data_IF_500397180913
#
_entry.id   IF_500397180913
#
_cell.length_a   1.000
_cell.length_b   1.000
_cell.length_c   1.000
_cell.angle_alpha   90.00
_cell.angle_beta   90.00
_cell.angle_gamma   90.00
#
_symmetry.space_group_name_H-M   'P 1'
#
loop_
_entity.id
_entity.type
_entity.pdbx_description
1 polymer ?
#
# COMPACT_ATOMS: atom_id res chain seq x y z
N UNK A 1 -13.66 8.67 -2.27
CA UNK A 1 -13.80 7.65 -3.17
C UNK A 1 -12.86 6.81 -3.34
N UNK A 2 -13.41 4.98 -3.56
CA UNK A 2 -12.19 3.90 -3.79
C UNK A 2 -12.48 4.33 -5.24
N UNK A 3 -10.64 4.68 -6.05
CA UNK A 3 -10.68 4.34 -7.26
C UNK A 3 -9.91 3.52 -7.95
N UNK A 4 -8.49 3.24 -7.08
CA UNK A 4 -7.34 2.77 -7.20
C UNK A 4 -6.53 2.55 -6.28
N UNK A 5 -5.70 1.17 -5.71
CA UNK A 5 -5.07 1.29 -4.86
C UNK A 5 -3.34 0.72 -5.01
N UNK A 6 -2.89 1.22 -4.41
CA UNK A 6 -1.31 0.64 -4.22
C UNK A 6 -1.23 -0.24 -3.40
N UNK A 7 -0.68 -1.80 -4.03
CA UNK A 7 -0.69 -2.41 -2.74
C UNK A 7 0.57 -2.79 -2.45
N UNK A 8 1.41 -2.53 -0.93
CA UNK A 8 2.37 -2.80 -0.27
C UNK A 8 2.90 -4.60 -0.35
N UNK A 9 3.86 -4.57 0.26
CA UNK A 9 5.00 -5.30 0.54
C UNK A 9 4.35 -6.77 1.16
N UNK A 10 3.46 -5.59 3.11
CA UNK A 10 2.99 -6.21 3.77
C UNK A 10 1.49 -6.87 3.33
N UNK A 11 1.02 -5.88 2.22
CA UNK A 11 -0.45 -6.77 2.04
C UNK A 11 -0.28 -8.31 1.32
N UNK A 12 0.79 -8.45 0.57
CA UNK A 12 0.90 -9.43 -0.37
C UNK A 12 1.59 -10.50 0.58
N UNK A 13 2.39 -9.96 1.29
CA UNK A 13 2.60 -11.49 2.94
C UNK A 13 1.00 -12.15 3.10
N UNK A 14 0.52 -11.13 3.77
CA UNK A 14 -0.91 -11.51 4.15
C UNK A 14 -1.21 -12.50 3.47
N UNK A 15 -1.46 -12.24 2.17
CA UNK A 15 -2.89 -12.48 1.16
C UNK A 15 -2.38 -13.75 0.69
N UNK A 16 -1.01 -13.77 0.58
CA UNK A 16 -0.23 -15.40 0.05
C UNK A 16 -0.20 -16.35 1.14
N UNK A 17 -0.47 -16.47 2.37
CA UNK A 17 -0.51 -16.78 3.47
C UNK A 17 -2.37 -16.73 4.33
N UNK A 18 -2.63 -18.46 3.90
CA UNK A 18 -3.43 -18.68 4.46
C UNK A 18 -3.73 -18.63 5.81
N UNK A 19 -2.57 -19.27 6.13
CA UNK A 19 -2.55 -19.15 7.83
C UNK A 19 -2.40 -17.67 8.73
N UNK A 20 -1.99 -16.70 7.96
CA UNK A 20 -2.23 -15.17 8.42
C UNK A 20 -3.62 -14.83 9.03
N UNK A 21 -3.29 -14.48 10.34
CA UNK A 21 -4.97 -14.38 10.76
C UNK A 21 -5.54 -12.83 9.89
N UNK A 22 -4.30 -12.28 9.45
CA UNK A 22 -5.48 -11.18 8.30
C UNK A 22 -5.60 -11.61 6.99
N UNK A 23 -5.07 -12.74 7.14
CA UNK A 23 -5.43 -13.58 5.18
C UNK A 23 -6.75 -13.19 4.97
N UNK A 24 -8.01 -13.32 5.63
CA UNK A 24 -9.04 -13.23 5.23
C UNK A 24 -9.78 -12.09 4.65
N UNK A 25 -9.20 -10.77 5.93
CA UNK A 25 -8.95 -9.46 5.11
C UNK A 25 -8.52 -9.12 3.87
N UNK A 26 -7.51 -9.56 3.54
CA UNK A 26 -6.76 -9.32 2.10
C UNK A 26 -7.61 -10.27 1.25
N UNK A 27 -7.51 -11.21 1.27
CA UNK A 27 -8.51 -11.87 0.56
C UNK A 27 -9.88 -11.19 -0.15
N UNK A 28 -10.61 -10.56 1.03
CA UNK A 28 -11.72 -9.76 0.80
C UNK A 28 -11.62 -8.47 0.17
N UNK A 29 -10.50 -7.92 0.99
CA UNK A 29 -10.16 -6.42 -0.34
C UNK A 29 -9.97 -6.96 -1.88
N UNK A 30 -8.48 -7.95 -1.10
CA UNK A 30 -8.43 -8.71 -3.28
C UNK A 30 -9.83 -8.84 -4.30
N UNK A 31 -11.00 -9.34 -3.69
CA UNK A 31 -12.05 -9.89 -4.08
C UNK A 31 -12.52 -8.91 -4.52
N UNK A 32 -12.93 -7.76 -3.81
CA UNK A 32 -13.65 -6.46 -3.82
C UNK A 32 -12.80 -5.64 -4.85
N UNK A 33 -12.01 -5.49 -4.75
CA UNK A 33 -10.89 -4.78 -6.13
C UNK A 33 -11.54 -5.40 -7.29
N UNK A 34 -11.54 -6.95 -7.53
CA UNK A 34 -12.01 -7.37 -8.67
C UNK A 34 -12.83 -7.61 -9.16
N UNK A 35 -14.07 -7.69 -8.37
CA UNK A 35 -15.28 -7.92 -8.31
C UNK A 35 -16.00 -6.26 -8.88
N UNK A 36 -15.46 -5.04 -8.45
CA UNK A 36 -15.61 -3.92 -8.68
C UNK A 36 -14.92 -3.17 -9.94
N UNK A 37 -13.81 -4.12 -10.26
CA UNK A 37 -12.99 -3.72 -11.43
C UNK A 37 -11.96 -2.84 -11.14
N UNK A 38 -11.75 -2.20 -9.86
CA UNK A 38 -10.60 -1.50 -9.64
C UNK A 38 -9.42 -1.53 -9.71
N UNK A 39 -8.47 -0.75 -10.06
CA UNK A 39 -7.44 -0.98 -10.64
C UNK A 39 -6.30 -0.73 -9.43
N UNK A 40 -5.39 -2.61 -9.34
CA UNK A 40 -4.49 -3.01 -8.06
C UNK A 40 -3.18 -2.25 -8.37
N UNK A 41 -2.30 -1.45 -8.01
CA UNK A 41 -0.96 -1.28 -8.40
C UNK A 41 -0.09 -2.04 -8.11
N UNK A 42 0.57 -2.79 -8.76
CA UNK A 42 2.53 -3.21 -7.60
C UNK A 42 3.23 -2.14 -8.14
N UNK A 43 4.28 -1.56 -7.24
CA UNK A 43 5.44 -1.09 -7.17
C UNK A 43 6.59 -1.94 -7.48
N UNK A 44 7.41 -1.28 -8.46
CA UNK A 44 8.72 -2.24 -8.14
C UNK A 44 9.51 -2.18 -7.59
N UNK A 45 9.33 -1.03 -6.24
CA UNK A 45 9.74 -0.99 -4.72
C UNK A 45 9.35 -2.31 -4.02
N UNK A 46 8.19 -2.61 -4.22
CA UNK A 46 7.33 -3.68 -3.55
C UNK A 46 7.59 -4.87 -3.98
N UNK A 47 8.06 -5.30 -5.65
CA UNK A 47 8.74 -6.64 -6.21
C UNK A 47 9.93 -6.58 -5.85
N UNK A 48 10.54 -5.47 -5.29
CA UNK A 48 12.14 -5.93 -4.76
C UNK A 48 12.53 -6.26 -3.16
N UNK A 49 11.26 -5.55 -2.88
CA UNK A 49 11.31 -6.33 -1.27
C UNK A 49 10.54 -7.62 -1.18
N UNK A 50 9.50 -7.69 -1.54
CA UNK A 50 8.97 -9.29 -1.94
C UNK A 50 10.11 -10.44 -2.57
N UNK A 51 10.81 -10.15 -3.27
CA UNK A 51 11.73 -10.92 -3.65
C UNK A 51 12.93 -11.16 -3.05
N UNK A 52 13.20 -10.74 -1.85
CA UNK A 52 13.93 -10.97 -0.51
C UNK A 52 14.06 -12.97 -0.05
N UNK A 53 12.40 -12.78 -0.18
CA UNK A 53 12.29 -14.35 0.14
C UNK A 53 11.07 -15.03 -0.52
N UNK A 54 10.16 -14.53 -1.52
CA UNK A 54 9.86 -15.31 -2.35
C UNK A 54 10.27 -14.67 -4.11
N UNK A 55 9.21 -15.07 -4.66
CA UNK A 55 9.65 -14.89 -6.42
C UNK A 55 8.55 -14.02 -7.15
N UNK A 56 8.92 -13.46 -8.02
CA UNK A 56 7.57 -12.55 -8.77
C UNK A 56 6.39 -13.26 -9.20
N UNK A 57 6.47 -14.32 -9.64
CA UNK A 57 5.81 -15.36 -10.30
C UNK A 57 4.77 -15.89 -9.17
N UNK A 58 5.00 -15.71 -7.79
CA UNK A 58 3.97 -16.06 -6.69
C UNK A 58 2.88 -14.89 -6.48
N UNK A 59 2.80 -13.93 -7.15
CA UNK A 59 1.92 -12.49 -7.20
C UNK A 59 1.02 -12.62 -8.20
N UNK A 60 -0.34 -12.21 -7.88
CA UNK A 60 -1.18 -12.56 -8.75
C UNK A 60 -1.08 -11.23 -10.00
N UNK A 61 0.11 -11.31 -11.03
CA UNK A 61 0.44 -10.62 -11.98
C UNK A 61 -0.52 -9.95 -12.87
N UNK A 62 -1.76 -10.87 -13.52
CA UNK A 62 -3.00 -10.64 -14.10
C UNK A 62 -3.74 -9.78 -13.49
N UNK A 63 -3.39 -9.60 -12.50
CA UNK A 63 -4.73 -8.53 -11.65
C UNK A 63 -4.11 -6.78 -11.59
N UNK A 64 -2.51 -7.22 -11.64
CA UNK A 64 -2.26 -6.34 -10.87
C UNK A 64 -1.39 -5.33 -12.21
N UNK A 65 -0.89 -3.53 -12.44
CA UNK A 65 -1.22 -2.68 -12.97
C UNK A 65 0.59 -2.63 -12.43
N UNK A 66 1.79 -2.99 -12.69
CA UNK A 66 3.38 -3.09 -12.78
C UNK A 66 3.69 -0.89 -13.20
N UNK A 67 3.90 -0.34 -11.47
CA UNK A 67 3.92 1.00 -11.56
C UNK A 67 5.70 0.93 -11.65
N UNK A 68 6.41 1.52 -12.52
CA UNK A 68 7.79 1.55 -11.92
C UNK A 68 8.34 3.00 -11.53
N UNK A 69 9.26 2.97 -10.93
CA UNK A 69 9.79 4.11 -10.11
C UNK A 69 10.29 4.98 -11.17
N UNK A 70 9.77 6.14 -11.15
CA UNK A 70 10.20 7.12 -12.14
C UNK A 70 10.60 8.44 -11.61
N UNK A 71 11.17 9.32 -12.48
CA UNK A 71 11.78 10.87 -12.15
C UNK A 71 10.54 11.60 -11.27
N UNK A 72 9.72 11.40 -11.98
CA UNK A 72 8.42 12.40 -11.24
C UNK A 72 8.27 11.85 -9.75
N UNK A 73 8.09 10.33 -9.34
CA UNK A 73 8.26 9.67 -8.46
C UNK A 73 8.84 9.93 -7.31
N UNK A 74 10.52 10.11 -7.75
CA UNK A 74 11.97 10.74 -6.96
C UNK A 74 11.56 11.95 -6.85
N UNK A 75 10.75 13.17 -7.43
CA UNK A 75 11.19 14.64 -6.87
C UNK A 75 9.92 14.87 -5.68
N UNK A 76 8.92 13.55 -5.92
CA UNK A 76 7.64 13.88 -4.92
C UNK A 76 8.56 12.99 -3.74
N UNK A 77 8.86 12.03 -3.91
CA UNK A 77 9.46 11.63 -2.53
C UNK A 77 10.78 11.97 -1.73
N UNK A 78 11.83 12.80 -2.60
CA UNK A 78 12.02 13.98 -1.93
C UNK A 78 11.93 14.94 -1.31
N UNK A 79 10.77 15.51 -1.57
CA UNK A 79 9.57 16.14 -0.41
C UNK A 79 9.37 15.78 0.55
N UNK A 80 8.70 14.63 0.37
CA UNK A 80 7.87 13.66 1.40
C UNK A 80 9.17 13.37 2.77
N UNK A 81 10.26 12.82 2.25
CA UNK A 81 11.54 12.90 2.89
C UNK A 81 11.79 13.76 3.54
N UNK A 82 11.82 15.11 3.32
CA UNK A 82 12.02 16.21 4.01
C UNK A 82 11.55 16.39 5.14
N UNK A 83 10.04 16.37 5.13
CA UNK A 83 8.79 16.12 6.55
C UNK A 83 10.09 14.88 7.64
N UNK A 84 10.99 14.15 7.66
CA UNK A 84 11.23 13.47 8.58
C UNK A 84 12.77 13.71 8.88
N UNK A 85 12.86 15.07 7.91
CA UNK A 85 14.30 15.23 8.38
C UNK A 85 14.76 15.52 10.03
N UNK A 86 15.82 15.73 10.65
CA UNK A 86 15.76 16.18 12.03
C UNK A 86 15.50 15.03 13.16
N UNK A 87 14.58 13.92 12.84
CA UNK A 87 14.32 12.60 13.56
C UNK A 87 15.98 11.73 14.11
N UNK A 88 15.94 11.66 15.28
CA UNK A 88 17.05 10.47 15.52
C UNK A 88 16.18 9.08 14.98
N UNK A 89 16.48 8.81 13.88
CA UNK A 89 16.06 7.58 13.28
C UNK A 89 17.30 6.71 13.40
N UNK A 90 17.30 5.11 13.93
CA UNK A 90 18.22 3.94 13.81
C UNK A 90 18.51 3.90 12.38
N UNK A 91 20.06 3.31 11.77
CA UNK A 91 20.57 3.40 10.83
C UNK A 91 19.30 2.14 9.50
N UNK A 92 18.82 1.29 10.38
CA UNK A 92 17.55 0.45 9.58
C UNK A 92 16.07 1.82 9.22
N UNK A 93 15.92 2.34 10.27
CA UNK A 93 15.04 2.90 10.08
C UNK A 93 14.91 4.05 9.35
N UNK A 94 15.89 4.87 8.49
CA UNK A 94 16.43 5.37 7.74
C UNK A 94 16.21 5.19 6.57
N UNK A 95 16.72 3.36 6.49
CA UNK A 95 16.18 2.98 4.90
C UNK A 95 14.70 2.39 4.71
N UNK A 96 13.65 2.32 5.88
CA UNK A 96 12.10 1.97 5.95
C UNK A 96 11.43 3.35 5.08
N UNK A 97 12.12 4.34 5.91
CA UNK A 97 11.77 5.57 6.03
C UNK A 97 11.76 6.25 4.42
N UNK A 98 12.98 5.31 3.73
CA UNK A 98 13.39 6.00 2.55
C UNK A 98 12.53 5.29 1.36
N UNK A 99 12.15 4.29 1.47
CA UNK A 99 11.43 3.14 0.63
C UNK A 99 9.76 3.48 0.79
N UNK A 100 9.33 3.89 2.19
CA UNK A 100 8.54 4.30 2.57
C UNK A 100 7.91 5.74 1.76
N UNK A 101 8.62 6.45 1.56
CA UNK A 101 8.32 8.16 1.28
C UNK A 101 8.29 7.89 -0.28
N UNK A 102 9.02 6.38 -1.06
CA UNK A 102 9.19 6.53 -3.01
C UNK A 102 7.40 5.96 -2.86
N UNK A 103 7.06 4.60 -2.14
CA UNK A 103 5.42 4.01 -2.34
C UNK A 103 4.53 4.62 -1.65
N UNK A 104 4.41 6.03 -0.90
CA UNK A 104 3.60 7.20 -0.80
C UNK A 104 4.00 8.06 -2.12
N UNK A 105 5.02 8.36 -2.78
CA UNK A 105 5.51 9.15 -3.76
C UNK A 105 4.88 8.56 -5.28
N UNK A 106 4.71 7.35 -5.46
CA UNK A 106 4.17 6.52 -5.89
C UNK A 106 2.54 6.73 -6.36
N UNK A 107 2.11 6.43 -4.77
CA UNK A 107 0.37 6.99 -4.95
C UNK A 107 -0.20 8.29 -4.63
N UNK A 108 0.98 9.18 -4.31
CA UNK A 108 0.62 10.63 -4.66
C UNK A 108 0.30 11.05 -6.10
N UNK A 109 1.52 10.68 -6.67
CA UNK A 109 1.37 10.73 -8.18
C UNK A 109 0.82 10.43 -9.28
N UNK A 110 0.31 8.92 -8.63
CA UNK A 110 -0.64 8.02 -9.51
C UNK A 110 -1.93 8.64 -9.63
N UNK A 111 -2.38 9.20 -11.07
CA UNK A 111 -3.69 9.60 -10.90
C UNK A 111 -4.89 8.94 -10.31
N UNK A 112 -4.76 7.64 -10.77
CA UNK A 112 -5.92 6.75 -10.47
C UNK A 112 -6.17 6.27 -9.11
N UNK A 113 -4.39 6.04 -8.47
CA UNK A 113 -4.24 5.63 -7.34
C UNK A 113 -5.22 6.81 -5.91
N UNK A 114 -6.46 6.08 -5.38
CA UNK A 114 -7.00 7.12 -4.45
C UNK A 114 -6.52 6.70 -2.75
N UNK A 115 -6.41 5.24 -2.80
CA UNK A 115 -5.67 4.79 -1.98
C UNK A 115 -4.66 3.59 -1.37
N UNK A 116 -3.89 3.88 -0.38
CA UNK A 116 -2.54 2.84 0.19
C UNK A 116 -3.32 1.80 0.48
N UNK A 117 -3.45 0.57 0.66
CA UNK A 117 -3.55 -0.79 1.27
C UNK A 117 -2.21 -1.54 1.58
N UNK A 118 -2.30 -1.68 3.39
CA UNK A 118 -1.39 -1.79 4.09
C UNK A 118 -1.74 -2.86 5.03
N UNK A 119 -1.08 -3.67 5.60
CA UNK A 119 -1.06 -4.35 7.04
C UNK A 119 -0.35 -3.64 7.92
N UNK A 120 0.71 -3.08 7.62
CA UNK A 120 1.31 -2.08 8.48
C UNK A 120 1.15 -1.18 9.01
N UNK A 121 0.82 -0.59 10.19
CA UNK A 121 0.25 0.48 10.29
C UNK A 121 1.36 1.55 10.90
N UNK A 122 2.30 1.23 11.03
CA UNK A 122 3.66 1.84 10.58
C UNK A 122 3.27 3.56 9.87
N UNK A 123 3.00 3.25 8.49
CA UNK A 123 2.22 3.82 7.40
C UNK A 123 1.51 4.95 7.69
N UNK A 124 0.40 4.72 8.95
CA UNK A 124 -0.23 5.78 9.11
C UNK A 124 0.25 7.01 9.93
N UNK A 125 1.27 6.47 10.91
CA UNK A 125 1.83 7.36 11.37
C UNK A 125 2.82 8.28 10.55
N UNK A 126 3.31 7.11 9.65
CA UNK A 126 4.15 8.55 8.40
C UNK A 126 3.71 9.21 7.46
N UNK A 127 1.75 8.72 7.55
CA UNK A 127 1.04 9.85 6.39
C UNK A 127 0.87 10.80 7.09
N UNK A 128 -0.19 10.54 8.65
CA UNK A 128 -0.12 11.64 9.32
C UNK A 128 0.88 12.93 9.85
N UNK A 129 2.23 12.51 9.55
CA UNK A 129 3.42 13.22 9.76
C UNK A 129 3.64 14.21 8.26
N UNK A 130 3.23 13.75 7.52
CA UNK A 130 3.01 14.55 5.71
C UNK A 130 1.95 15.41 5.94
N UNK A 131 0.73 14.87 6.21
CA UNK A 131 -0.36 15.91 6.81
C UNK A 131 0.36 17.13 7.92
N UNK A 132 1.04 16.69 8.77
CA UNK A 132 1.52 18.10 9.71
C UNK A 132 2.05 18.68 9.15
N UNK A 133 2.95 18.07 7.83
CA UNK A 133 3.76 19.04 7.19
C UNK A 133 3.58 20.11 5.92
N UNK A 134 2.23 19.73 6.16
CA UNK A 134 1.33 20.80 4.90
C UNK A 134 1.49 20.04 3.77
N UNK A 135 2.25 18.83 3.59
CA UNK A 135 2.61 18.29 2.30
C UNK A 135 1.23 17.58 1.61
N UNK A 136 0.01 17.55 1.94
CA UNK A 136 -1.00 17.54 1.02
C UNK A 136 -0.96 16.24 0.15
N UNK A 137 -1.15 15.22 0.92
CA UNK A 137 -1.04 13.41 -0.01
C UNK A 137 -2.28 13.31 -0.68
N UNK A 138 -2.37 12.96 -1.86
CA UNK A 138 -3.73 12.77 -2.55
C UNK A 138 -4.22 11.63 -2.93
N UNK A 139 -3.96 10.61 -1.70
CA UNK A 139 -4.21 9.44 -1.51
C UNK A 139 -4.42 9.51 -0.01
N UNK A 140 -5.44 8.17 0.26
CA UNK A 140 -5.85 7.86 1.71
C UNK A 140 -4.68 6.31 2.36
N UNK A 141 -5.22 6.23 3.63
CA UNK A 141 -4.95 4.66 4.10
C UNK A 141 -5.73 3.88 4.33
N UNK A 142 -5.70 2.85 3.50
CA UNK A 142 -6.73 1.37 3.62
C UNK A 142 -5.63 0.29 4.49
N UNK A 143 -6.13 -0.24 5.81
CA UNK A 143 -5.50 -0.98 6.69
C UNK A 143 -6.23 -2.78 6.68
N UNK A 144 -5.29 -3.04 6.09
CA UNK A 144 -5.82 -4.37 6.36
C UNK A 144 -6.56 -5.47 7.60
N UNK A 145 -6.19 -4.59 8.66
CA UNK A 145 -6.35 -4.95 10.06
C UNK A 145 -7.64 -4.81 10.37
N UNK A 146 -8.46 -4.42 9.26
CA UNK A 146 -10.16 -3.91 9.41
C UNK A 146 -11.15 -4.65 8.50
N UNK A 147 -11.75 -5.57 8.58
CA UNK A 147 -12.32 -6.37 7.58
C UNK A 147 -12.99 -5.37 6.23
N UNK A 148 -12.67 -5.61 5.02
CA UNK A 148 -13.54 -4.91 4.03
C UNK A 148 -15.04 -4.36 4.46
N UNK A 149 -15.65 -4.81 4.77
CA UNK A 149 -16.88 -4.37 5.41
C UNK A 149 -17.02 -3.12 6.40
N UNK A 150 -16.07 -3.43 7.19
CA UNK A 150 -16.23 -1.76 7.90
C UNK A 150 -15.75 -0.38 7.54
N UNK A 151 -14.62 -0.86 6.50
CA UNK A 151 -13.63 0.02 5.89
C UNK A 151 -14.69 0.71 4.27
N UNK A 152 -15.11 -0.29 3.90
CA UNK A 152 -15.88 0.29 2.57
C UNK A 152 -17.00 0.56 2.35
N UNK A 153 -18.05 0.23 3.98
CA UNK A 153 -19.28 0.53 3.78
C UNK A 153 -19.89 -1.10 3.20
N UNK A 154 -19.39 -2.11 2.77
CA UNK A 154 -20.47 -2.98 2.51
C UNK A 154 -21.28 -4.24 3.51
N UNK A 155 -22.20 -4.53 3.26
CA UNK A 155 -22.70 -5.86 4.26
C UNK A 155 -22.31 -7.24 3.47
N UNK A 156 -21.51 -7.85 4.84
CA UNK A 156 -20.95 -8.63 4.44
C UNK A 156 -22.13 -10.09 4.50
N UNK A 157 -22.80 -10.44 3.61
CA UNK A 157 -23.50 -12.11 3.88
C UNK A 157 -22.52 -12.82 3.78
N UNK A 158 -22.92 -13.95 4.47
CA UNK A 158 -22.08 -14.92 4.57
C UNK A 158 -22.39 -16.25 3.70
N UNK A 159 -21.12 -16.46 2.33
CA UNK A 159 -21.47 -17.48 1.41
C UNK A 159 -22.51 -18.56 2.21
N UNK A 160 -23.68 -19.32 1.01
CA UNK A 160 -24.42 -20.06 1.13
C UNK A 160 -23.51 -21.80 1.33
N UNK A 161 -23.93 -22.05 2.50
CA UNK A 161 -23.13 -23.42 2.48
C UNK A 161 -23.26 -24.53 1.62
#
# INVERSE_FOLDING_TARGET
>A
MLKGVLLDTSFFLRFLNESDPLFRNADGFFKHLVDHQLPMYLSTIVVAEFCVGGTIDQLPLKYLKMLPFNVEHAIRAGKFRAAFRGQAAAPGERLLIANDTKLFAQADATPDVSHFLTADEGYRKKFDRLCEAGLSPKFGILSVRKPPSEVLGELDFPDPA
#
